data_IF_314125961071
#
_entry.id   IF_314125961071
#
_cell.length_a   1.000
_cell.length_b   1.000
_cell.length_c   1.000
_cell.angle_alpha   90.00
_cell.angle_beta   90.00
_cell.angle_gamma   90.00
#
_symmetry.space_group_name_H-M   'P 1'
#
loop_
_entity.id
_entity.type
_entity.pdbx_description
1 polymer ?
#
# COMPACT_ATOMS: atom_id res chain seq x y z
N UNK A 1 -23.02 -10.85 11.32
CA UNK A 1 -22.03 -11.52 10.40
C UNK A 1 -21.36 -10.10 9.45
N UNK A 2 -19.97 -10.56 9.71
CA UNK A 2 -19.48 -9.25 8.73
C UNK A 2 -19.07 -10.42 7.39
N UNK A 3 -19.50 -10.27 6.28
CA UNK A 3 -18.68 -11.04 5.07
C UNK A 3 -17.62 -10.33 5.15
N UNK A 4 -16.51 -10.90 5.73
CA UNK A 4 -14.88 -11.15 4.91
C UNK A 4 -14.65 -11.11 3.75
N UNK A 5 -14.73 -10.09 3.31
CA UNK A 5 -14.68 -10.27 1.74
C UNK A 5 -13.36 -10.87 1.41
N UNK A 6 -13.44 -12.27 1.13
CA UNK A 6 -12.44 -13.28 1.27
C UNK A 6 -11.43 -12.54 0.18
N UNK A 7 -10.50 -11.83 0.68
CA UNK A 7 -8.66 -11.47 -0.06
C UNK A 7 -8.89 -12.40 -1.32
N UNK A 8 -8.87 -11.82 -2.61
CA UNK A 8 -8.24 -12.55 -3.84
C UNK A 8 -6.94 -12.20 -4.20
N UNK A 9 -6.76 -12.73 -4.99
CA UNK A 9 -5.98 -11.78 -5.92
C UNK A 9 -5.75 -10.59 -6.55
N UNK A 10 -6.87 -10.66 -7.26
CA UNK A 10 -7.65 -10.00 -8.13
C UNK A 10 -8.01 -8.36 -7.42
N UNK A 11 -8.71 -8.50 -5.75
CA UNK A 11 -8.55 -7.77 -4.83
C UNK A 11 -7.23 -7.17 -4.38
N UNK A 12 -6.34 -7.99 -4.13
CA UNK A 12 -5.09 -7.48 -3.53
C UNK A 12 -4.35 -6.72 -4.52
N UNK A 13 -4.45 -6.89 -5.33
CA UNK A 13 -4.30 -6.06 -6.92
C UNK A 13 -4.77 -4.54 -7.33
N UNK A 14 -6.13 -4.31 -6.85
CA UNK A 14 -6.80 -3.26 -6.66
C UNK A 14 -6.63 -2.44 -5.72
N UNK A 15 -6.17 -3.10 -4.47
CA UNK A 15 -5.75 -2.34 -3.17
C UNK A 15 -4.54 -1.96 -3.29
N UNK A 16 -3.73 -2.51 -3.96
CA UNK A 16 -2.30 -1.76 -4.25
C UNK A 16 -2.35 -0.73 -5.51
N UNK A 17 -3.17 -0.93 -6.30
CA UNK A 17 -3.33 0.41 -7.17
C UNK A 17 -4.12 1.19 -6.89
N UNK A 18 -4.77 1.57 -5.82
CA UNK A 18 -5.34 2.49 -4.78
C UNK A 18 -4.45 2.68 -4.24
N UNK A 19 -3.42 2.41 -3.67
CA UNK A 19 -2.55 2.97 -3.07
C UNK A 19 -1.28 3.62 -3.64
N UNK A 20 -1.11 2.96 -4.78
CA UNK A 20 0.06 3.90 -6.07
C UNK A 20 -0.73 5.35 -6.09
N UNK A 21 -1.90 5.13 -7.01
CA UNK A 21 -2.70 6.48 -6.69
C UNK A 21 -2.72 7.78 -5.62
N UNK A 22 -2.69 7.28 -4.50
CA UNK A 22 -2.91 8.24 -3.37
C UNK A 22 -1.19 8.46 -3.24
N UNK A 23 -0.20 7.70 -3.60
CA UNK A 23 1.13 7.74 -3.67
C UNK A 23 1.35 9.28 -4.53
N UNK A 24 0.74 9.40 -5.53
CA UNK A 24 1.12 9.74 -7.07
C UNK A 24 0.26 11.23 -7.00
N UNK A 25 -1.07 11.29 -6.18
CA UNK A 25 -1.81 12.40 -5.55
C UNK A 25 -0.73 13.49 -4.67
N UNK A 26 -0.55 12.63 -3.51
CA UNK A 26 0.38 13.35 -2.49
C UNK A 26 1.57 14.14 -2.81
N UNK A 27 2.14 13.01 -3.99
CA UNK A 27 3.44 13.83 -4.82
C UNK A 27 2.80 15.04 -5.67
N UNK A 28 1.89 15.07 -6.39
CA UNK A 28 1.53 15.72 -7.53
C UNK A 28 1.15 17.16 -6.17
N UNK A 29 0.35 16.91 -4.92
CA UNK A 29 -0.01 18.45 -4.71
C UNK A 29 1.10 18.70 -4.08
N UNK A 30 2.31 18.27 -3.32
CA UNK A 30 3.69 18.20 -2.88
C UNK A 30 4.02 19.46 -4.06
N UNK A 31 4.32 18.83 -4.87
CA UNK A 31 5.04 19.33 -6.44
C UNK A 31 4.68 20.92 -6.48
N UNK A 32 3.04 20.77 -6.54
CA UNK A 32 2.91 21.91 -6.80
C UNK A 32 2.65 23.10 -5.61
N UNK A 33 3.30 22.74 -4.72
CA UNK A 33 3.36 23.23 -3.33
C UNK A 33 2.61 23.74 -2.98
N UNK A 34 1.48 22.78 -2.65
CA UNK A 34 0.40 23.02 -1.86
C UNK A 34 0.54 22.94 -0.37
N UNK A 35 -0.60 24.04 0.31
CA UNK A 35 -0.30 24.12 1.82
C UNK A 35 -1.29 23.10 2.25
N UNK A 36 -2.41 22.71 1.54
CA UNK A 36 -2.56 21.33 1.78
C UNK A 36 -2.72 20.27 1.34
N UNK A 37 -1.27 19.13 1.79
CA UNK A 37 -0.88 18.48 1.39
C UNK A 37 -1.28 16.86 2.35
N UNK A 38 -2.05 17.89 3.63
CA UNK A 38 -1.88 16.84 4.97
C UNK A 38 -3.36 16.01 4.43
N UNK A 39 -4.34 16.33 3.85
CA UNK A 39 -5.45 15.50 3.50
C UNK A 39 -5.23 14.00 2.58
N UNK A 40 -4.11 14.17 1.59
CA UNK A 40 -3.97 13.26 0.74
C UNK A 40 -3.20 12.33 1.04
N UNK A 41 -2.06 12.68 2.47
CA UNK A 41 -1.11 12.03 3.49
C UNK A 41 -2.28 11.48 4.18
N UNK A 42 -3.37 11.90 4.74
CA UNK A 42 -4.18 10.98 5.76
C UNK A 42 -4.64 10.23 5.18
N UNK A 43 -5.21 10.37 3.69
CA UNK A 43 -5.80 9.37 3.15
C UNK A 43 -5.00 8.15 2.77
N UNK A 44 -3.93 8.38 2.24
CA UNK A 44 -2.84 7.30 2.26
C UNK A 44 -2.66 6.34 3.30
N UNK A 45 -2.37 6.95 4.61
CA UNK A 45 -1.99 6.49 5.74
C UNK A 45 -3.36 5.86 6.43
N UNK A 46 -4.60 6.31 6.45
CA UNK A 46 -5.39 5.64 6.26
C UNK A 46 -5.90 4.08 5.43
N UNK A 47 -5.78 4.32 4.29
CA UNK A 47 -6.15 3.30 3.67
C UNK A 47 -4.93 2.44 3.72
N UNK A 48 -3.59 2.54 3.91
CA UNK A 48 -2.72 1.03 4.39
C UNK A 48 -3.06 0.95 5.47
N UNK A 49 -3.26 1.55 6.64
CA UNK A 49 -3.81 0.94 7.91
C UNK A 49 -5.31 0.24 7.91
N UNK A 50 -6.33 0.66 6.96
CA UNK A 50 -7.54 -0.34 6.56
C UNK A 50 -7.25 -1.60 6.03
N UNK A 51 -6.32 -1.38 5.05
CA UNK A 51 -5.88 -2.68 4.40
C UNK A 51 -5.15 -3.62 5.80
N UNK A 52 -3.58 -3.20 5.70
CA UNK A 52 -2.75 -3.82 6.53
C UNK A 52 -3.63 -4.39 7.98
N UNK A 53 -4.58 -3.66 8.77
CA UNK A 53 -5.24 -4.40 9.88
C UNK A 53 -6.42 -5.17 9.59
N UNK A 54 -6.96 -5.34 7.87
CA UNK A 54 -7.77 -6.32 8.19
C UNK A 54 -6.98 -7.67 7.33
N UNK A 55 -5.50 -7.59 7.47
CA UNK A 55 -4.80 -9.04 7.29
C UNK A 55 -4.57 -10.01 8.95
N UNK A 56 -4.31 -10.69 8.78
CA UNK A 56 -4.00 -12.14 9.27
C UNK A 56 -2.21 -12.13 9.12
N UNK A 57 -1.76 -12.24 10.48
CA UNK A 57 -0.34 -12.70 9.53
C UNK A 57 -0.09 -14.09 9.32
N UNK A 58 1.17 -14.40 8.00
CA UNK A 58 1.17 -15.37 7.58
C UNK A 58 1.36 -16.89 8.28
N UNK A 59 2.35 -16.04 9.28
CA UNK A 59 2.43 -17.45 10.14
C UNK A 59 1.09 -17.79 10.86
N UNK A 60 0.11 -17.55 11.03
CA UNK A 60 -0.64 -17.66 11.66
C UNK A 60 -1.83 -18.32 10.73
N UNK A 61 -1.86 -18.33 9.32
CA UNK A 61 -2.31 -18.91 8.31
C UNK A 61 -2.12 -20.66 8.42
N UNK A 62 -3.22 -21.26 8.48
CA UNK A 62 -3.43 -23.13 7.95
C UNK A 62 -3.01 -22.82 6.42
N UNK A 63 -3.74 -22.17 5.63
CA UNK A 63 -3.60 -22.16 4.17
C UNK A 63 -3.48 -20.92 4.14
N UNK A 64 -2.53 -20.08 2.66
CA UNK A 64 -2.86 -19.00 2.11
C UNK A 64 -3.99 -18.30 1.74
N UNK A 65 -4.62 -17.47 1.41
CA UNK A 65 -5.89 -17.12 0.29
C UNK A 65 -5.38 -17.43 -0.61
N UNK A 66 -3.97 -16.87 -1.37
CA UNK A 66 -3.65 -17.28 -2.57
C UNK A 66 -2.38 -17.31 -2.48
N UNK A 67 -1.85 -17.60 -3.78
CA UNK A 67 -0.55 -17.66 -4.11
C UNK A 67 0.60 -16.60 -4.34
N UNK A 68 1.13 -16.45 -3.18
CA UNK A 68 2.16 -14.91 -2.63
C UNK A 68 1.48 -14.16 -2.05
N UNK A 69 0.34 -14.67 -1.22
CA UNK A 69 -0.04 -13.70 -0.04
C UNK A 69 0.98 -13.05 0.51
N UNK A 70 2.37 -13.94 1.17
CA UNK A 70 3.22 -12.99 1.78
C UNK A 70 3.77 -11.94 1.08
N UNK A 71 4.16 -11.88 0.03
CA UNK A 71 4.30 -10.49 -0.77
C UNK A 71 3.53 -9.60 -0.67
N UNK A 72 2.10 -9.50 -0.56
CA UNK A 72 1.34 -8.57 -0.43
C UNK A 72 0.91 -8.12 0.73
N UNK A 73 1.52 -9.28 2.02
CA UNK A 73 1.51 -8.78 3.55
C UNK A 73 2.89 -7.82 3.81
N UNK A 74 3.56 -8.60 3.30
CA UNK A 74 4.99 -7.99 3.36
C UNK A 74 4.98 -6.37 2.61
N UNK A 75 4.33 -6.00 1.51
CA UNK A 75 3.89 -4.74 1.25
C UNK A 75 3.13 -3.77 2.00
N UNK A 76 2.38 -4.31 2.55
CA UNK A 76 2.18 -3.69 3.05
C UNK A 76 2.33 -3.48 4.90
N UNK A 77 2.80 -4.49 5.17
CA UNK A 77 3.54 -4.41 6.67
C UNK A 77 4.61 -3.31 6.25
N UNK A 78 5.78 -2.83 5.36
CA UNK A 78 6.21 -1.84 4.79
C UNK A 78 5.87 -0.52 4.73
N UNK A 79 4.59 -0.32 4.21
CA UNK A 79 4.03 0.66 4.32
C UNK A 79 3.47 1.23 5.55
N UNK A 80 2.78 0.25 6.29
CA UNK A 80 2.27 0.69 7.49
C UNK A 80 2.94 1.20 8.71
N UNK A 81 4.56 0.39 8.78
CA UNK A 81 5.69 0.83 9.79
C UNK A 81 6.45 1.77 9.40
N UNK A 82 6.74 2.30 7.71
CA UNK A 82 7.50 3.30 7.51
C UNK A 82 7.05 4.51 6.83
N UNK A 83 5.74 4.86 7.76
CA UNK A 83 4.64 6.35 6.80
C UNK A 83 5.62 7.39 6.16
N UNK A 84 4.71 7.30 5.73
CA UNK A 84 5.52 9.20 4.65
C UNK A 84 5.34 10.38 5.58
N UNK A 85 6.49 10.55 6.80
CA UNK A 85 6.08 11.62 7.16
C UNK A 85 6.64 13.16 6.43
N UNK A 86 6.15 14.27 7.00
CA UNK A 86 6.93 15.31 6.27
C UNK A 86 8.26 15.31 6.71
N UNK A 87 9.02 15.24 5.93
CA UNK A 87 10.60 15.62 5.98
C UNK A 87 10.77 16.45 5.22
N UNK A 88 12.31 17.08 5.04
CA UNK A 88 12.71 17.91 4.02
C UNK A 88 13.02 17.69 2.81
N UNK A 89 12.58 18.53 1.96
CA UNK A 89 12.02 17.95 0.26
C UNK A 89 12.76 17.46 -0.13
N UNK A 90 14.28 17.13 0.09
CA UNK A 90 14.82 15.69 -0.88
C UNK A 90 15.16 14.52 -0.03
N UNK A 91 14.92 14.55 1.11
CA UNK A 91 14.57 13.01 2.28
C UNK A 91 12.88 12.53 1.43
N UNK A 92 11.93 13.18 1.30
CA UNK A 92 10.53 12.90 1.13
C UNK A 92 10.77 12.41 -0.55
N UNK A 93 11.15 12.91 -1.44
CA UNK A 93 11.68 12.15 -2.63
C UNK A 93 12.04 10.66 -2.58
N UNK A 94 13.00 10.43 -1.87
CA UNK A 94 13.61 9.63 -1.88
C UNK A 94 12.81 8.31 -1.20
N UNK A 95 11.45 8.99 0.06
CA UNK A 95 10.71 7.96 1.06
C UNK A 95 9.47 7.28 -0.33
N UNK A 96 9.14 8.62 -1.13
CA UNK A 96 7.97 8.20 -1.93
C UNK A 96 8.62 7.71 -3.33
N UNK A 97 9.40 7.79 -3.63
CA UNK A 97 10.29 6.69 -4.46
C UNK A 97 10.26 5.35 -4.29
N UNK A 98 10.50 5.21 -2.93
CA UNK A 98 10.49 3.73 -1.83
C UNK A 98 9.29 2.94 -1.84
N UNK A 99 8.56 4.00 -1.74
CA UNK A 99 6.88 3.68 -1.65
C UNK A 99 6.60 3.30 -3.06
N UNK A 100 6.87 3.81 -3.94
CA UNK A 100 5.69 3.54 -5.05
C UNK A 100 6.82 1.94 -5.89
N UNK A 101 8.27 1.89 -5.36
CA UNK A 101 9.11 0.72 -5.53
C UNK A 101 8.04 -0.53 -4.96
N UNK A 102 8.15 -0.36 -3.65
CA UNK A 102 7.45 -1.32 -3.13
C UNK A 102 6.22 -2.22 -3.37
N UNK A 103 5.67 -1.11 -3.17
CA UNK A 103 4.13 -1.05 -4.33
C UNK A 103 3.91 -1.78 -5.86
N UNK A 104 4.96 -1.47 -6.55
CA UNK A 104 4.71 -1.71 -7.69
C UNK A 104 5.69 -3.04 -7.57
N UNK A 105 6.68 -3.42 -7.03
CA UNK A 105 7.21 -4.59 -6.90
C UNK A 105 6.16 -5.80 -6.75
N UNK A 106 5.02 -5.75 -6.00
CA UNK A 106 4.05 -6.86 -5.44
C UNK A 106 2.89 -6.39 -6.54
N UNK A 107 3.02 -5.45 -6.56
CA UNK A 107 1.88 -5.49 -7.95
C UNK A 107 1.96 -6.47 -8.96
N UNK A 108 3.33 -6.64 -9.62
CA UNK A 108 3.94 -6.68 -10.77
C UNK A 108 3.77 -8.16 -10.11
N UNK A 109 4.49 -8.79 -8.94
CA UNK A 109 4.67 -9.94 -8.50
C UNK A 109 3.21 -10.74 -9.16
N UNK A 110 1.92 -10.44 -8.21
CA UNK A 110 0.86 -10.76 -7.81
C UNK A 110 -0.46 -10.86 -9.10
N UNK A 111 0.34 -9.76 -10.27
CA UNK A 111 0.09 -9.84 -11.79
C UNK A 111 0.56 -11.23 -12.53
N UNK A 112 1.51 -11.55 -12.25
CA UNK A 112 1.94 -12.83 -12.78
C UNK A 112 1.22 -13.85 -12.36
N UNK A 113 0.20 -13.71 -11.36
CA UNK A 113 -0.33 -14.95 -10.89
C UNK A 113 -1.98 -14.72 -11.32
N UNK A 114 -2.44 -13.73 -11.80
CA UNK A 114 -3.72 -13.32 -11.75
C UNK A 114 -4.06 -14.18 -13.22
N UNK A 115 -3.47 -14.94 -14.03
CA UNK A 115 -3.52 -15.39 -15.24
C UNK A 115 -4.68 -16.72 -15.50
#
# INVERSE_FOLDING_TARGET
MNHSQKLTITRACENLQTLLTLVDEYDLSRAQKNPDVTPHLQALEDQVATYFTALDHPDTLPVFPFQNYDMYYACLNNLYHNPLTHVDIGIQEKVNSGYQAVILRALYHLQAFSI
#
